data_IF_843582884358
#
_entry.id   IF_843582884358
#
_cell.length_a   1.000
_cell.length_b   1.000
_cell.length_c   1.000
_cell.angle_alpha   90.00
_cell.angle_beta   90.00
_cell.angle_gamma   90.00
#
_symmetry.space_group_name_H-M   'P 1'
#
loop_
_entity.id
_entity.type
_entity.pdbx_description
1 polymer ?
#
# COMPACT_ATOMS: atom_id res chain seq x y z
N UNK A 1 27.03 73.00 69.08
CA UNK A 1 27.08 71.53 69.14
C UNK A 1 26.36 71.17 67.90
N UNK A 2 26.33 70.62 66.89
CA UNK A 2 26.95 70.49 66.42
C UNK A 2 27.79 68.79 66.21
N UNK A 3 27.62 68.28 64.87
CA UNK A 3 27.69 67.12 64.04
C UNK A 3 26.44 66.28 64.34
N UNK A 4 26.18 65.83 62.47
CA UNK A 4 26.48 65.54 61.30
C UNK A 4 26.33 63.75 61.09
N UNK A 5 26.17 63.49 60.42
CA UNK A 5 26.47 62.08 59.37
C UNK A 5 24.99 60.79 59.80
N UNK A 6 24.10 60.84 58.55
CA UNK A 6 24.00 59.62 58.17
C UNK A 6 25.20 58.45 57.64
N UNK A 7 24.55 57.62 57.28
CA UNK A 7 23.23 56.56 57.16
C UNK A 7 23.65 54.76 56.92
N UNK A 8 23.28 53.59 56.59
CA UNK A 8 23.58 52.41 55.94
C UNK A 8 22.61 51.61 56.51
N UNK A 9 21.86 50.67 56.05
CA UNK A 9 21.14 49.33 56.48
C UNK A 9 20.73 48.92 55.14
N UNK A 10 21.37 48.66 54.27
CA UNK A 10 21.00 47.30 53.22
C UNK A 10 20.80 45.90 53.03
N UNK A 11 19.38 45.63 53.69
CA UNK A 11 19.41 44.44 54.03
C UNK A 11 19.18 43.50 52.85
N UNK A 12 20.22 42.97 52.26
CA UNK A 12 20.11 42.16 51.49
C UNK A 12 19.27 41.47 51.50
N UNK A 13 18.25 41.20 50.07
CA UNK A 13 17.06 40.10 50.09
C UNK A 13 18.11 38.71 49.35
N UNK A 14 17.39 37.53 50.05
CA UNK A 14 17.94 36.68 49.62
C UNK A 14 17.63 36.12 48.04
N UNK A 15 18.60 36.30 47.04
CA UNK A 15 18.44 35.98 45.73
C UNK A 15 18.17 34.30 46.44
N UNK A 16 17.00 33.66 45.65
CA UNK A 16 16.83 32.50 45.50
C UNK A 16 17.35 31.93 43.96
N UNK A 17 18.17 31.31 44.59
CA UNK A 17 19.05 30.79 43.66
C UNK A 17 17.91 29.41 42.55
N UNK A 18 17.59 29.83 41.24
CA UNK A 18 16.36 29.22 40.60
C UNK A 18 17.53 28.08 40.20
N UNK A 19 17.10 26.60 40.27
CA UNK A 19 17.14 25.68 40.30
C UNK A 19 16.62 25.32 38.41
N UNK A 20 18.46 25.48 37.95
CA UNK A 20 18.32 25.60 36.26
C UNK A 20 18.51 24.25 36.01
N UNK A 21 18.70 23.11 36.97
CA UNK A 21 19.05 21.82 36.40
C UNK A 21 17.05 20.92 35.94
N UNK A 22 16.29 21.58 36.40
CA UNK A 22 14.87 20.61 36.15
C UNK A 22 14.21 21.73 35.02
N UNK A 23 14.86 23.14 34.80
CA UNK A 23 14.51 23.84 33.03
C UNK A 23 14.98 23.23 32.17
N UNK A 24 16.58 23.41 32.19
CA UNK A 24 17.54 22.63 31.27
C UNK A 24 16.56 20.96 30.31
N UNK A 25 16.38 20.02 31.60
CA UNK A 25 15.86 19.20 30.77
C UNK A 25 14.27 19.26 30.63
N UNK A 26 13.62 19.86 30.49
CA UNK A 26 12.62 20.01 30.25
C UNK A 26 12.86 20.30 29.00
N UNK A 27 13.52 21.32 28.56
CA UNK A 27 14.39 21.90 27.43
C UNK A 27 15.18 20.45 26.24
N UNK A 28 15.60 19.86 27.16
CA UNK A 28 16.39 18.80 26.26
C UNK A 28 14.98 17.83 25.95
N UNK A 29 13.96 17.22 26.54
CA UNK A 29 12.88 16.16 26.39
C UNK A 29 12.17 17.08 24.97
N UNK A 30 11.99 18.64 24.77
CA UNK A 30 11.36 18.87 23.85
C UNK A 30 12.19 18.79 22.30
N UNK A 31 13.56 19.07 22.90
CA UNK A 31 14.34 18.91 21.81
C UNK A 31 14.74 17.54 20.85
N UNK A 32 14.27 16.69 22.21
CA UNK A 32 14.34 15.05 21.57
C UNK A 32 13.15 14.53 20.84
N UNK A 33 11.71 15.44 21.77
CA UNK A 33 10.63 14.86 20.49
C UNK A 33 10.58 15.31 19.29
N UNK A 34 10.75 16.67 19.20
CA UNK A 34 11.24 17.32 17.76
C UNK A 34 12.55 16.68 16.62
N UNK A 35 13.53 16.73 17.51
CA UNK A 35 14.35 15.48 16.70
C UNK A 35 13.90 13.99 16.23
N UNK A 36 12.81 13.22 16.73
CA UNK A 36 11.52 11.92 16.43
C UNK A 36 11.08 12.25 16.24
N UNK A 37 10.34 13.34 16.36
CA UNK A 37 8.79 13.27 14.89
C UNK A 37 9.13 14.03 13.91
N UNK A 38 10.44 13.94 13.22
CA UNK A 38 10.34 14.35 12.29
C UNK A 38 10.95 13.61 11.09
N UNK A 39 11.38 12.22 11.10
CA UNK A 39 11.23 10.97 10.37
C UNK A 39 10.32 9.66 10.39
N UNK A 40 9.17 10.30 9.57
CA UNK A 40 8.24 9.70 8.64
C UNK A 40 7.97 10.23 7.16
N UNK A 41 8.97 10.40 6.76
CA UNK A 41 8.73 10.58 5.33
C UNK A 41 8.87 9.00 4.78
N UNK A 42 7.59 8.23 4.45
CA UNK A 42 7.40 6.67 4.08
C UNK A 42 7.56 7.56 2.69
N UNK A 43 8.38 6.74 1.86
CA UNK A 43 8.34 6.86 0.41
C UNK A 43 6.61 6.04 0.09
N UNK A 44 5.66 6.71 -0.10
CA UNK A 44 4.58 6.49 -0.79
C UNK A 44 5.27 6.23 -2.57
N UNK A 45 4.60 4.56 -2.42
CA UNK A 45 5.50 3.89 -3.76
C UNK A 45 4.05 4.70 -4.73
N UNK A 46 3.89 5.19 -5.86
CA UNK A 46 2.55 5.17 -6.27
C UNK A 46 2.18 4.76 -7.20
N UNK A 47 1.15 3.37 -6.08
CA UNK A 47 0.71 2.56 -7.10
C UNK A 47 -0.14 3.46 -8.02
N UNK A 48 0.22 3.58 -9.49
CA UNK A 48 -1.03 4.18 -9.95
C UNK A 48 -1.54 2.65 -10.78
N UNK A 49 -2.93 2.39 -9.86
CA UNK A 49 -3.91 1.90 -10.68
C UNK A 49 -3.97 2.57 -12.07
N UNK A 50 -4.10 1.73 -13.06
CA UNK A 50 -4.07 2.57 -14.37
C UNK A 50 -5.85 2.23 -14.32
N UNK A 51 -6.62 3.52 -14.50
CA UNK A 51 -7.78 3.66 -14.82
C UNK A 51 -8.34 2.87 -16.04
N UNK A 52 -9.17 1.86 -16.09
CA UNK A 52 -9.80 1.13 -16.86
C UNK A 52 -10.29 1.61 -18.08
N UNK A 53 -9.71 1.82 -19.21
CA UNK A 53 -9.78 3.49 -20.29
C UNK A 53 -10.74 2.04 -21.32
N UNK A 54 -11.83 1.83 -20.64
CA UNK A 54 -12.76 1.44 -22.06
C UNK A 54 -12.56 2.11 -23.01
N UNK A 55 -11.36 2.26 -23.76
CA UNK A 55 -11.14 2.63 -25.38
C UNK A 55 -11.42 1.44 -25.68
N UNK A 56 -12.27 1.63 -27.16
CA UNK A 56 -12.94 0.25 -28.04
C UNK A 56 -11.58 0.62 -28.70
N UNK A 57 -10.47 -0.90 -28.28
CA UNK A 57 -9.24 -0.67 -28.96
C UNK A 57 -9.67 -1.24 -30.53
N UNK A 58 -9.18 -0.08 -31.26
CA UNK A 58 -8.99 0.10 -33.09
C UNK A 58 -7.86 -0.81 -33.53
N UNK A 59 -7.97 -2.08 -32.89
CA UNK A 59 -7.21 -2.63 -33.81
C UNK A 59 -7.56 -4.45 -33.37
N UNK A 60 -7.64 -4.80 -34.36
CA UNK A 60 -7.74 -6.32 -34.72
C UNK A 60 -8.00 -6.67 -33.05
N UNK A 61 -9.61 -6.95 -32.62
CA UNK A 61 -10.33 -7.09 -31.15
C UNK A 61 -9.96 -9.03 -31.43
N UNK A 62 -8.25 -9.02 -30.52
CA UNK A 62 -7.99 -10.31 -30.12
C UNK A 62 -9.14 -10.22 -28.83
N UNK A 63 -10.15 -11.29 -28.89
CA UNK A 63 -10.93 -11.70 -28.06
C UNK A 63 -10.17 -12.06 -26.95
N UNK A 64 -10.51 -11.25 -25.84
CA UNK A 64 -9.35 -11.46 -24.20
C UNK A 64 -10.29 -12.79 -23.62
N UNK A 65 -9.22 -12.88 -23.02
CA UNK A 65 -9.79 -14.58 -22.34
C UNK A 65 -9.46 -14.28 -20.70
N UNK A 66 -10.93 -14.68 -20.05
CA UNK A 66 -11.03 -14.43 -18.90
C UNK A 66 -11.00 -15.39 -18.09
N UNK A 67 -10.10 -15.14 -17.03
CA UNK A 67 -9.98 -16.79 -15.90
C UNK A 67 -11.07 -15.97 -14.72
N UNK A 68 -12.44 -16.75 -14.37
CA UNK A 68 -13.00 -16.16 -13.72
C UNK A 68 -12.10 -17.41 -12.17
N UNK A 69 -11.97 -16.60 -11.01
CA UNK A 69 -11.80 -17.40 -9.77
C UNK A 69 -13.27 -17.06 -8.66
N UNK A 70 -13.72 -18.74 -8.57
CA UNK A 70 -15.00 -18.42 -7.34
C UNK A 70 -14.87 -19.22 -6.10
N UNK A 71 -15.60 -18.34 -5.00
CA UNK A 71 -14.74 -19.39 -4.07
C UNK A 71 -16.51 -20.59 -4.08
N UNK A 72 -15.87 -21.74 -3.37
CA UNK A 72 -17.06 -22.59 -3.11
C UNK A 72 -17.75 -22.38 -1.61
N UNK A 73 -17.01 -21.82 -0.73
CA UNK A 73 -17.81 -21.44 0.40
C UNK A 73 -17.12 -22.36 1.30
N UNK A 74 -16.44 -23.28 0.78
CA UNK A 74 -15.60 -24.70 1.80
C UNK A 74 -14.23 -24.81 2.01
N UNK A 75 -14.05 -23.26 1.93
CA UNK A 75 -12.55 -22.64 1.38
C UNK A 75 -11.98 -23.33 0.14
N UNK A 76 -12.58 -23.99 -0.35
CA UNK A 76 -11.81 -24.70 -2.30
C UNK A 76 -11.89 -23.00 -3.12
N UNK A 77 -11.41 -22.71 -3.84
CA UNK A 77 -11.39 -22.16 -5.15
C UNK A 77 -11.73 -23.17 -6.50
N UNK A 78 -12.76 -22.92 -7.15
CA UNK A 78 -12.74 -23.08 -8.05
C UNK A 78 -12.76 -22.14 -9.52
N UNK A 79 -11.91 -22.47 -10.75
CA UNK A 79 -11.37 -21.72 -11.57
C UNK A 79 -12.13 -22.22 -12.92
N UNK A 80 -12.62 -20.96 -13.46
CA UNK A 80 -13.05 -21.35 -14.61
C UNK A 80 -11.88 -20.24 -15.90
N UNK A 81 -12.25 -21.15 -16.80
CA UNK A 81 -11.76 -20.47 -18.06
C UNK A 81 -12.77 -20.02 -19.21
N UNK A 82 -13.04 -19.24 -18.97
CA UNK A 82 -14.54 -18.33 -19.59
C UNK A 82 -15.43 -18.99 -18.99
N UNK A 83 -15.82 -20.28 -19.56
CA UNK A 83 -17.05 -20.63 -18.75
C UNK A 83 -17.48 -22.27 -18.58
N UNK A 84 -15.33 -22.69 -18.35
CA UNK A 84 -15.35 -23.65 -18.70
C UNK A 84 -14.64 -24.37 -17.42
N UNK A 85 -15.20 -25.17 -16.49
CA UNK A 85 -14.05 -25.20 -15.37
C UNK A 85 -13.13 -25.90 -15.35
N UNK A 86 -11.79 -25.71 -15.36
CA UNK A 86 -10.37 -25.70 -15.28
C UNK A 86 -10.11 -26.06 -13.99
N UNK A 87 -8.74 -27.08 -14.19
CA UNK A 87 -7.94 -27.35 -12.79
C UNK A 87 -6.76 -26.61 -13.22
N UNK A 88 -5.61 -26.11 -11.90
CA UNK A 88 -4.55 -25.09 -12.44
C UNK A 88 -4.04 -25.76 -13.10
N UNK A 89 -3.32 -26.92 -13.39
CA UNK A 89 -2.41 -27.56 -14.38
C UNK A 89 -2.71 -26.97 -15.73
N UNK A 90 -4.51 -27.58 -16.32
CA UNK A 90 -4.99 -27.47 -17.16
C UNK A 90 -4.94 -26.30 -17.40
N UNK A 91 -5.16 -24.93 -16.75
CA UNK A 91 -4.77 -23.10 -16.78
C UNK A 91 -3.69 -22.88 -17.26
N UNK A 92 -2.50 -23.50 -16.55
CA UNK A 92 -1.24 -22.88 -17.01
C UNK A 92 -0.65 -23.79 -18.53
N UNK A 93 -1.44 -24.70 -18.82
CA UNK A 93 -0.97 -25.41 -20.21
C UNK A 93 -1.75 -24.72 -21.43
N UNK A 94 -3.08 -24.09 -21.23
CA UNK A 94 -3.87 -23.33 -21.87
C UNK A 94 -3.49 -21.29 -22.23
N UNK A 95 -2.84 -21.22 -20.36
CA UNK A 95 -1.97 -20.16 -20.77
C UNK A 95 -0.69 -20.07 -21.97
N UNK A 96 -0.11 -21.26 -21.14
CA UNK A 96 1.44 -21.47 -22.33
C UNK A 96 0.81 -21.06 -23.91
N UNK A 97 -0.26 -21.64 -24.00
CA UNK A 97 -0.41 -21.80 -25.53
C UNK A 97 -1.12 -20.49 -25.87
N UNK A 98 -1.34 -19.20 -25.05
CA UNK A 98 -2.28 -18.39 -25.77
C UNK A 98 -0.91 -17.40 -25.31
N UNK A 99 0.02 -17.32 -24.54
CA UNK A 99 1.22 -16.80 -24.71
C UNK A 99 1.94 -16.55 -25.98
N UNK A 100 1.87 -17.74 -26.82
CA UNK A 100 2.84 -17.75 -27.80
C UNK A 100 2.11 -17.06 -29.16
N UNK A 101 0.45 -16.93 -28.72
CA UNK A 101 -0.10 -16.37 -30.20
C UNK A 101 0.08 -14.86 -30.46
N UNK A 102 0.44 -14.27 -31.73
CA UNK A 102 0.58 -13.15 -32.81
C UNK A 102 -0.92 -12.55 -32.89
N UNK A 103 -1.61 -11.35 -33.03
CA UNK A 103 -1.07 -10.80 -31.61
C UNK A 103 -1.57 -11.36 -30.40
N UNK A 104 -0.98 -11.22 -29.00
CA UNK A 104 -1.31 -11.99 -28.02
C UNK A 104 -2.42 -11.56 -27.20
N UNK A 105 -3.72 -12.13 -26.78
CA UNK A 105 -4.80 -11.91 -26.40
C UNK A 105 -4.33 -11.41 -24.79
N UNK A 106 -5.48 -10.17 -24.48
CA UNK A 106 -5.41 -9.80 -22.92
C UNK A 106 -5.77 -10.85 -21.83
N UNK A 107 -4.95 -11.00 -21.00
CA UNK A 107 -5.77 -12.18 -20.07
C UNK A 107 -6.30 -11.50 -18.48
N UNK A 108 -7.59 -11.67 -18.76
CA UNK A 108 -8.41 -11.26 -17.44
C UNK A 108 -8.69 -12.18 -16.78
N UNK A 109 -8.26 -11.43 -15.20
CA UNK A 109 -9.13 -12.33 -14.18
C UNK A 109 -10.01 -11.76 -13.32
N UNK A 110 -11.35 -12.31 -13.68
CA UNK A 110 -12.38 -11.99 -13.25
C UNK A 110 -12.57 -12.37 -11.63
N UNK A 111 -12.81 -12.12 -10.23
CA UNK A 111 -12.48 -12.61 -8.78
C UNK A 111 -13.66 -12.01 -8.15
N UNK A 112 -14.33 -12.77 -7.47
CA UNK A 112 -15.36 -12.12 -6.48
C UNK A 112 -14.54 -11.51 -5.03
N UNK A 113 -15.31 -10.18 -4.89
CA UNK A 113 -14.72 -9.50 -3.57
C UNK A 113 -14.37 -9.98 -1.99
N UNK A 114 -15.18 -11.30 -2.07
CA UNK A 114 -14.91 -11.95 -0.97
C UNK A 114 -14.04 -13.15 -0.91
N UNK A 115 -13.27 -13.05 -2.30
CA UNK A 115 -12.08 -13.80 -2.84
C UNK A 115 -11.06 -13.46 -1.93
N UNK A 116 -10.39 -14.85 -1.25
CA UNK A 116 -8.64 -14.64 -0.33
C UNK A 116 -7.94 -13.96 -1.88
N UNK A 117 -7.37 -12.32 -1.35
CA UNK A 117 -5.97 -12.26 -2.38
C UNK A 117 -4.66 -12.75 -2.62
N UNK A 118 -4.79 -13.99 -1.77
CA UNK A 118 -3.69 -15.05 -2.17
C UNK A 118 -3.81 -15.78 -3.20
N UNK A 119 -5.33 -16.07 -3.68
CA UNK A 119 -5.55 -16.80 -4.96
C UNK A 119 -5.36 -16.33 -5.93
N UNK A 120 -5.74 -15.08 -6.06
CA UNK A 120 -5.81 -13.88 -7.08
C UNK A 120 -3.80 -14.13 -7.82
N UNK A 121 -3.14 -13.47 -6.22
CA UNK A 121 -1.94 -13.43 -6.68
C UNK A 121 -1.44 -14.30 -7.46
N UNK A 122 -1.59 -15.69 -6.91
CA UNK A 122 -1.22 -17.17 -7.70
C UNK A 122 -1.19 -17.37 -8.97
N UNK A 123 -2.49 -17.06 -9.59
CA UNK A 123 -3.25 -16.68 -10.44
C UNK A 123 -2.24 -15.77 -11.38
N UNK A 124 -2.19 -14.22 -11.25
CA UNK A 124 -1.37 -13.39 -11.28
C UNK A 124 -0.07 -13.72 -12.19
N UNK A 125 0.57 -14.48 -10.68
CA UNK A 125 2.36 -15.03 -10.88
C UNK A 125 2.07 -16.27 -12.44
N UNK A 126 1.12 -17.23 -12.18
CA UNK A 126 1.15 -18.19 -13.32
C UNK A 126 1.13 -17.22 -14.63
N UNK A 127 0.31 -16.68 -14.82
CA UNK A 127 0.20 -16.03 -15.88
C UNK A 127 1.44 -15.11 -16.26
N UNK A 128 2.25 -14.55 -15.45
CA UNK A 128 3.66 -13.96 -15.69
C UNK A 128 5.05 -14.96 -16.08
N UNK A 129 4.28 -15.83 -15.08
CA UNK A 129 5.41 -17.18 -15.62
C UNK A 129 5.15 -17.86 -16.98
N UNK A 130 3.65 -18.13 -17.47
CA UNK A 130 3.38 -18.40 -18.78
C UNK A 130 3.88 -17.37 -20.01
N UNK A 131 4.35 -16.25 -19.88
CA UNK A 131 4.67 -15.19 -20.60
C UNK A 131 3.43 -14.27 -21.22
N UNK A 132 1.99 -14.28 -20.56
CA UNK A 132 1.11 -13.30 -20.79
C UNK A 132 1.58 -11.99 -20.12
N UNK A 133 1.73 -10.99 -21.26
CA UNK A 133 2.57 -9.46 -20.90
C UNK A 133 1.17 -9.10 -20.74
N UNK A 134 0.22 -9.13 -21.26
CA UNK A 134 -1.45 -8.03 -20.99
C UNK A 134 -2.02 -8.55 -20.05
N UNK A 135 -2.62 -8.21 -18.71
CA UNK A 135 -3.08 -8.91 -17.50
C UNK A 135 -4.09 -7.55 -16.87
N UNK A 136 -5.44 -8.19 -17.52
CA UNK A 136 -6.77 -6.84 -17.10
C UNK A 136 -7.33 -7.79 -15.47
N UNK A 137 -8.30 -6.88 -14.90
CA UNK A 137 -8.66 -7.33 -13.90
C UNK A 137 -10.19 -6.91 -13.64
N UNK A 138 -11.39 -7.47 -13.77
CA UNK A 138 -12.81 -7.48 -14.03
C UNK A 138 -13.69 -8.01 -12.76
N UNK A 139 -13.48 -6.89 -12.02
CA UNK A 139 -14.35 -7.04 -10.56
C UNK A 139 -15.65 -7.52 -11.24
N UNK A 140 -16.17 -8.28 -10.72
CA UNK A 140 -18.03 -9.11 -10.80
C UNK A 140 -18.61 -7.78 -9.86
N UNK A 141 -19.77 -7.16 -10.55
CA UNK A 141 -20.72 -6.59 -9.36
C UNK A 141 -20.83 -7.49 -8.09
N UNK A 142 -20.79 -6.75 -6.70
CA UNK A 142 -21.14 -8.04 -5.88
C UNK A 142 -22.79 -7.77 -5.86
N UNK A 143 -23.60 -8.81 -6.19
CA UNK A 143 -24.66 -9.12 -5.94
C UNK A 143 -24.99 -9.09 -4.57
#
# INVERSE_FOLDING_TARGET
>A
MGMSAGPSGDSGAPIADINTTPLVDVMLVLLIIFMITAPLMANKIPVVLPEAANEPDSGTEVKAITLSIQDRGDGTTQLFWEEDPVQFEGMMNRLKMEAVKKPQPEFKIRADKTLQYKQVREVLASAKLAGIQKVGFVTAPGR
#
